data_IF_315179004914
#
_entry.id   IF_315179004914
#
_cell.length_a   1.000
_cell.length_b   1.000
_cell.length_c   1.000
_cell.angle_alpha   90.00
_cell.angle_beta   90.00
_cell.angle_gamma   90.00
#
_symmetry.space_group_name_H-M   'P 1'
#
loop_
_entity.id
_entity.type
_entity.pdbx_description
1 polymer ?
#
# COMPACT_ATOMS: atom_id res chain seq x y z
N UNK A 1 -21.93 -7.33 -13.69
CA UNK A 1 -21.11 -6.55 -12.81
C UNK A 1 -19.80 -5.68 -13.72
N UNK A 2 -19.90 -4.31 -13.28
CA UNK A 2 -18.90 -3.66 -13.66
C UNK A 2 -17.38 -3.52 -12.99
N UNK A 3 -16.66 -4.40 -13.91
CA UNK A 3 -15.36 -4.53 -13.40
C UNK A 3 -14.53 -3.13 -13.77
N UNK A 4 -14.93 -1.77 -14.67
CA UNK A 4 -14.31 -0.53 -14.85
C UNK A 4 -15.11 0.39 -13.74
N UNK A 5 -14.23 1.74 -13.81
CA UNK A 5 -14.40 2.96 -13.27
C UNK A 5 -15.18 2.79 -14.72
N UNK A 6 -16.41 4.32 -13.85
CA UNK A 6 -16.76 5.17 -14.48
C UNK A 6 -16.95 6.76 -13.87
N UNK A 7 -18.03 7.81 -14.71
CA UNK A 7 -18.23 8.85 -14.14
C UNK A 7 -18.28 9.46 -13.12
N UNK A 8 -19.15 8.27 -12.34
CA UNK A 8 -19.80 8.58 -11.11
C UNK A 8 -19.37 7.37 -10.05
N UNK A 9 -19.31 6.35 -10.22
CA UNK A 9 -18.29 5.15 -9.40
C UNK A 9 -17.45 4.08 -9.77
N UNK A 10 -16.47 4.15 -9.12
CA UNK A 10 -15.63 3.18 -8.95
C UNK A 10 -16.10 1.65 -9.56
N UNK A 11 -15.07 0.79 -9.92
CA UNK A 11 -15.85 -0.35 -11.03
C UNK A 11 -15.03 -1.42 -9.38
N UNK A 12 -15.71 -3.19 -9.51
CA UNK A 12 -15.18 -3.59 -8.68
C UNK A 12 -13.93 -4.20 -8.19
N UNK A 13 -13.29 -3.99 -9.68
CA UNK A 13 -11.46 -3.89 -9.81
C UNK A 13 -10.90 -3.10 -8.77
N UNK A 14 -11.18 -1.52 -9.08
CA UNK A 14 -10.53 -0.71 -8.20
C UNK A 14 -10.87 -0.76 -6.39
N UNK A 15 -11.98 -0.95 -6.39
CA UNK A 15 -12.78 -1.74 -4.80
C UNK A 15 -11.66 -2.80 -4.58
N UNK A 16 -11.96 -3.95 -5.23
CA UNK A 16 -11.05 -4.77 -4.42
C UNK A 16 -9.54 -4.12 -4.24
N UNK A 17 -8.75 -4.11 -4.88
CA UNK A 17 -7.54 -3.33 -5.03
C UNK A 17 -7.61 -2.48 -3.77
N UNK A 18 -7.89 -1.57 -3.62
CA UNK A 18 -7.93 -0.67 -3.03
C UNK A 18 -7.82 -1.30 -1.65
N UNK A 19 -9.00 -2.46 -1.33
CA UNK A 19 -8.94 -3.17 -0.13
C UNK A 19 -8.10 -4.23 0.33
N UNK A 20 -7.86 -4.73 -0.69
CA UNK A 20 -6.67 -5.90 -0.61
C UNK A 20 -5.32 -5.10 0.12
N UNK A 21 -5.15 -3.87 -1.04
CA UNK A 21 -4.04 -3.36 -0.05
C UNK A 21 -3.74 -3.15 0.86
N UNK A 22 -5.22 -2.11 1.69
CA UNK A 22 -5.58 -1.28 2.87
C UNK A 22 -5.06 -3.00 3.70
N UNK A 23 -5.49 -3.64 3.76
CA UNK A 23 -5.70 -5.23 4.62
C UNK A 23 -4.07 -5.63 4.37
N UNK A 24 -3.40 -5.97 3.29
CA UNK A 24 -2.10 -6.59 3.68
C UNK A 24 -1.27 -5.50 4.06
N UNK A 25 -1.57 -3.72 3.85
CA UNK A 25 -0.63 -2.90 4.53
C UNK A 25 -0.56 -3.35 5.72
N UNK A 26 -2.06 -2.84 6.79
CA UNK A 26 -1.49 -3.24 8.20
C UNK A 26 -1.32 -4.68 8.45
N UNK A 27 -1.64 -5.65 7.27
CA UNK A 27 -1.16 -6.99 8.05
C UNK A 27 0.57 -6.98 8.36
N UNK A 28 0.88 -6.81 6.82
CA UNK A 28 2.34 -6.79 6.85
C UNK A 28 2.97 -5.71 8.02
N UNK A 29 2.66 -4.68 8.76
CA UNK A 29 3.32 -3.48 9.95
C UNK A 29 3.24 -4.60 10.43
N UNK A 30 1.94 -5.42 11.27
CA UNK A 30 1.81 -5.86 12.66
C UNK A 30 2.92 -7.05 12.02
N UNK A 31 2.68 -8.00 11.15
CA UNK A 31 3.87 -8.86 11.03
C UNK A 31 5.73 -8.33 10.85
N UNK A 32 5.47 -6.89 10.67
CA UNK A 32 6.93 -6.51 10.55
C UNK A 32 7.16 -6.10 11.85
N UNK A 33 6.73 -5.61 12.86
CA UNK A 33 6.81 -5.07 14.17
C UNK A 33 7.07 -6.89 15.39
N UNK A 34 6.17 -7.91 14.91
CA UNK A 34 6.19 -8.82 15.30
C UNK A 34 7.80 -9.86 15.20
N UNK A 35 7.73 -9.69 14.04
CA UNK A 35 9.26 -10.73 13.67
C UNK A 35 10.40 -9.91 14.41
N UNK A 36 10.45 -8.39 14.62
CA UNK A 36 11.66 -7.71 15.07
C UNK A 36 11.71 -8.11 16.52
N UNK A 37 10.75 -8.99 17.12
CA UNK A 37 10.61 -8.99 18.66
C UNK A 37 11.07 -10.33 18.51
N UNK A 38 11.54 -11.14 17.33
CA UNK A 38 11.86 -12.74 17.62
C UNK A 38 13.14 -12.85 17.96
N UNK A 39 13.33 -13.41 18.60
CA UNK A 39 14.80 -13.88 19.10
C UNK A 39 15.69 -15.26 18.22
N UNK A 40 17.04 -15.24 18.39
CA UNK A 40 17.42 -16.02 17.75
C UNK A 40 16.79 -17.92 17.51
N UNK A 41 16.43 -18.00 18.96
CA UNK A 41 15.99 -19.28 19.48
C UNK A 41 14.41 -19.64 18.70
N UNK A 42 13.89 -18.71 18.43
CA UNK A 42 12.52 -18.46 17.74
C UNK A 42 12.28 -18.97 16.27
N UNK A 43 11.10 -20.36 16.40
CA UNK A 43 10.80 -21.12 15.56
C UNK A 43 10.72 -20.12 14.32
N UNK A 44 10.03 -19.25 14.67
CA UNK A 44 9.46 -18.73 13.39
C UNK A 44 10.89 -17.18 13.20
N UNK A 45 11.81 -17.34 13.74
CA UNK A 45 12.78 -16.38 13.60
C UNK A 45 13.41 -15.91 11.92
N UNK A 46 13.56 -17.62 10.91
CA UNK A 46 13.96 -17.03 9.41
C UNK A 46 12.26 -17.19 8.63
N UNK A 47 11.20 -18.09 9.63
CA UNK A 47 10.12 -18.27 8.47
C UNK A 47 9.16 -16.63 8.01
N UNK A 48 9.23 -15.50 9.44
CA UNK A 48 8.46 -14.73 9.16
C UNK A 48 9.00 -13.70 8.46
N UNK A 49 10.68 -13.63 8.35
CA UNK A 49 10.72 -12.41 7.29
C UNK A 49 10.65 -12.94 5.83
N UNK A 50 10.87 -14.56 6.10
CA UNK A 50 10.24 -15.24 3.98
C UNK A 50 9.49 -14.69 3.86
N UNK A 51 8.20 -14.75 5.17
CA UNK A 51 6.59 -14.80 4.11
C UNK A 51 6.59 -12.84 4.00
N UNK A 52 7.27 -12.47 5.03
CA UNK A 52 7.62 -10.62 5.01
C UNK A 52 7.86 -10.56 3.47
N UNK A 53 8.85 -10.96 3.31
CA UNK A 53 9.59 -10.31 1.61
C UNK A 53 8.88 -11.06 0.54
N UNK A 54 8.15 -12.01 0.82
CA UNK A 54 7.29 -12.58 -0.02
C UNK A 54 5.78 -11.91 -0.53
N UNK A 55 5.52 -11.33 0.32
CA UNK A 55 4.03 -10.84 0.85
C UNK A 55 4.40 -9.50 0.20
N UNK A 56 5.93 -8.60 0.89
CA UNK A 56 5.94 -7.31 -0.03
C UNK A 56 6.13 -7.37 -1.41
N UNK A 57 6.74 -8.13 -1.49
CA UNK A 57 7.19 -8.59 -3.51
C UNK A 57 5.72 -8.70 -4.13
N UNK A 58 5.01 -9.22 -3.70
CA UNK A 58 3.24 -9.36 -4.19
C UNK A 58 2.67 -8.10 -4.26
N UNK A 59 3.07 -7.24 -3.27
CA UNK A 59 2.13 -5.76 -3.09
C UNK A 59 2.80 -4.85 -3.98
N UNK A 60 4.43 -5.18 -3.78
CA UNK A 60 4.62 -4.28 -4.98
C UNK A 60 4.49 -4.75 -6.57
N UNK A 61 4.01 -5.80 -6.93
CA UNK A 61 3.13 -6.03 -8.29
C UNK A 61 1.67 -5.66 -8.03
N UNK A 62 0.82 -5.93 -7.49
CA UNK A 62 -0.05 -5.37 -6.86
C UNK A 62 -0.07 -3.81 -7.38
N UNK A 63 0.48 -2.88 -6.48
CA UNK A 63 1.18 -1.50 -6.56
C UNK A 63 1.07 -1.11 -8.27
N UNK A 64 2.37 -1.50 -8.67
CA UNK A 64 2.48 -1.28 -9.72
C UNK A 64 1.18 -1.36 -11.16
N UNK A 65 0.51 -2.61 -10.95
CA UNK A 65 -0.70 -3.14 -11.67
C UNK A 65 -1.53 -1.80 -11.09
N UNK A 66 -2.03 -1.39 -9.86
CA UNK A 66 -2.86 -0.53 -9.36
C UNK A 66 -2.67 1.13 -10.19
N UNK A 67 -1.45 1.11 -10.37
CA UNK A 67 -0.65 2.71 -11.33
C UNK A 67 -1.41 2.66 -12.87
N UNK A 68 -1.29 1.37 -13.09
CA UNK A 68 -1.49 1.00 -15.00
C UNK A 68 -2.65 0.64 -14.81
N UNK A 69 -3.66 -0.12 -13.99
CA UNK A 69 -4.90 0.46 -13.75
C UNK A 69 -5.93 1.58 -13.82
N UNK A 70 -5.30 3.00 -13.12
CA UNK A 70 -5.25 3.80 -13.03
C UNK A 70 -5.50 4.61 -14.02
N UNK A 71 -4.77 4.46 -15.23
CA UNK A 71 -4.94 4.78 -16.43
C UNK A 71 -5.41 4.45 -17.35
N UNK A 72 -5.99 2.94 -17.39
CA UNK A 72 -7.16 2.21 -18.30
C UNK A 72 -8.02 2.44 -17.35
N UNK A 73 -8.32 2.70 -16.65
CA UNK A 73 -9.99 3.11 -15.78
C UNK A 73 -9.55 4.02 -14.43
N UNK A 74 -9.91 5.42 -15.59
CA UNK A 74 -9.37 6.69 -14.56
C UNK A 74 -10.29 6.51 -13.38
N UNK A 75 -10.42 7.57 -11.82
CA UNK A 75 -10.75 7.04 -10.63
C UNK A 75 -12.19 8.34 -11.20
N UNK A 76 -13.96 7.92 -10.82
CA UNK A 76 -14.95 9.26 -10.85
C UNK A 76 -14.08 10.22 -10.20
N UNK A 77 -14.86 11.11 -11.23
CA UNK A 77 -14.57 13.17 -10.48
C UNK A 77 -14.63 13.00 -9.71
N UNK A 78 -13.63 13.79 -8.29
CA UNK A 78 -14.42 14.57 -7.12
C UNK A 78 -15.77 15.63 -7.05
N UNK A 79 -16.59 15.03 -5.75
CA UNK A 79 -17.61 15.65 -5.84
C UNK A 79 -17.71 17.01 -6.36
N UNK A 80 -18.99 17.70 -7.08
CA UNK A 80 -19.12 19.00 -7.04
C UNK A 80 -18.77 19.98 -6.10
N UNK A 81 -19.41 19.76 -4.83
CA UNK A 81 -19.34 20.36 -3.51
C UNK A 81 -18.35 20.32 -3.24
N UNK A 82 -17.35 20.22 -3.13
CA UNK A 82 -15.94 19.87 -2.77
C UNK A 82 -15.33 21.28 -3.05
N UNK A 83 -14.67 21.83 -1.79
CA UNK A 83 -14.00 23.52 -1.87
C UNK A 83 -12.38 23.14 -2.53
N UNK A 84 -12.18 23.75 -3.19
CA UNK A 84 -10.74 23.51 -3.82
C UNK A 84 -9.71 23.24 -2.75
N UNK A 85 -9.47 23.40 -1.73
CA UNK A 85 -9.04 22.73 -0.79
C UNK A 85 -8.81 21.65 -0.85
N UNK A 86 -10.20 20.96 -0.15
CA UNK A 86 -10.99 19.97 -0.21
C UNK A 86 -10.31 18.85 -1.73
N UNK A 87 -9.95 19.25 -2.29
CA UNK A 87 -9.55 19.12 -3.80
C UNK A 87 -8.54 18.44 -3.61
N UNK A 88 -7.71 20.07 -3.36
CA UNK A 88 -6.07 19.51 -3.58
C UNK A 88 -5.49 18.37 -2.58
N UNK A 89 -6.18 18.89 -1.30
CA UNK A 89 -6.16 18.26 -0.03
C UNK A 89 -5.43 16.43 -0.51
N UNK A 90 -7.06 16.35 -0.54
CA UNK A 90 -7.48 14.59 -1.55
C UNK A 90 -6.55 14.20 -2.58
N UNK A 91 -5.96 15.15 -3.83
CA UNK A 91 -4.82 14.48 -4.61
C UNK A 91 -3.74 14.47 -3.70
N UNK A 92 -3.39 15.46 -2.93
CA UNK A 92 -1.89 15.37 -2.55
C UNK A 92 -1.51 14.03 -1.15
N UNK A 93 -2.57 14.07 -0.73
CA UNK A 93 -2.63 12.72 0.41
C UNK A 93 -2.37 11.00 -0.09
N UNK A 94 -3.64 11.01 -1.65
CA UNK A 94 -3.46 9.95 -2.07
C UNK A 94 -1.74 10.09 -2.93
N UNK A 95 -1.18 11.07 -3.85
CA UNK A 95 -0.23 11.28 -4.25
C UNK A 95 1.02 10.72 -2.88
N UNK A 96 0.82 11.72 -1.79
CA UNK A 96 2.07 10.61 -0.90
C UNK A 96 1.54 9.65 -0.44
N UNK A 97 0.51 8.82 0.16
CA UNK A 97 0.37 7.64 0.47
C UNK A 97 1.02 6.71 -0.69
N UNK A 98 1.33 7.03 -2.25
CA UNK A 98 1.66 6.22 -3.45
C UNK A 98 3.08 6.21 -3.08
N UNK A 99 3.53 7.55 -2.96
CA UNK A 99 5.14 8.04 -2.66
C UNK A 99 5.65 7.09 -1.94
N UNK A 100 4.63 7.10 -0.27
CA UNK A 100 5.29 6.31 0.95
C UNK A 100 4.93 5.33 0.45
N UNK A 101 4.28 4.22 -0.05
CA UNK A 101 4.25 2.74 -0.44
C UNK A 101 4.90 2.28 -1.37
N UNK A 102 5.82 3.05 -2.49
CA UNK A 102 6.62 2.79 -3.44
C UNK A 102 7.66 2.77 -2.59
N UNK A 103 8.42 3.45 -1.74
CA UNK A 103 9.41 3.74 -0.97
C UNK A 103 9.90 2.64 -0.19
N UNK A 104 8.97 2.49 0.37
CA UNK A 104 8.86 1.33 1.73
C UNK A 104 9.06 -0.27 0.64
N UNK A 105 8.30 -0.30 0.37
CA UNK A 105 8.19 -1.38 -0.73
C UNK A 105 10.03 -1.71 -1.54
N UNK A 106 10.27 -0.29 -1.86
CA UNK A 106 11.59 -0.72 -2.67
C UNK A 106 12.57 -0.53 -1.01
N UNK A 107 12.44 0.19 -0.21
CA UNK A 107 13.57 0.28 0.71
C UNK A 107 13.51 -1.96 1.47
N UNK A 108 12.65 -2.42 1.86
CA UNK A 108 12.18 -3.70 2.18
C UNK A 108 13.13 -4.56 0.97
N UNK A 109 12.46 -4.16 -0.42
CA UNK A 109 13.70 -5.02 -1.63
C UNK A 109 15.34 -5.07 -1.03
N UNK A 110 15.42 -3.76 -1.24
CA UNK A 110 17.15 -3.81 -0.73
C UNK A 110 17.71 -3.88 0.64
N UNK A 111 17.32 -3.95 1.45
CA UNK A 111 17.46 -4.93 3.07
C UNK A 111 17.32 -6.01 2.56
N UNK A 112 16.85 -6.84 2.11
CA UNK A 112 16.61 -8.58 1.48
C UNK A 112 17.59 -8.82 0.45
N UNK A 113 18.05 -8.22 -0.37
CA UNK A 113 19.28 -8.17 -1.30
C UNK A 113 20.46 -7.73 -1.25
N UNK A 114 20.42 -7.22 0.12
CA UNK A 114 21.78 -6.10 0.64
C UNK A 114 23.32 -7.44 0.28
N UNK A 115 23.19 -8.67 0.74
CA UNK A 115 23.64 -9.33 0.46
C UNK A 115 23.86 -10.25 -0.92
N UNK A 116 23.65 -9.66 -2.05
CA UNK A 116 23.37 -10.48 -3.46
C UNK A 116 22.48 -11.43 -3.54
N UNK A 117 21.48 -11.97 -2.81
CA UNK A 117 20.86 -12.74 -2.28
C UNK A 117 19.55 -12.55 -3.40
N UNK A 118 18.72 -13.33 -4.13
CA UNK A 118 17.38 -12.89 -4.72
C UNK A 118 16.66 -13.54 -3.40
N UNK A 119 15.10 -12.33 -3.66
CA UNK A 119 14.23 -12.90 -2.73
C UNK A 119 13.64 -14.34 -3.60
N UNK A 120 13.20 -14.79 -2.97
CA UNK A 120 12.60 -16.37 -3.39
C UNK A 120 10.94 -15.79 -2.78
N UNK A 121 10.02 -15.83 -3.65
CA UNK A 121 9.05 -15.55 -3.85
C UNK A 121 7.91 -16.28 -3.74
N UNK A 122 7.78 -17.46 -1.87
CA UNK A 122 7.07 -18.14 -1.52
C UNK A 122 7.95 -19.76 -2.27
N UNK A 123 8.46 -19.54 -2.84
CA UNK A 123 9.51 -20.75 -3.61
C UNK A 123 8.62 -21.02 -4.94
N UNK A 124 7.82 -19.52 -5.64
CA UNK A 124 6.68 -19.75 -6.73
C UNK A 124 8.18 -18.87 -7.66
N UNK A 125 8.83 -18.06 -7.67
CA UNK A 125 9.61 -17.54 -8.85
C UNK A 125 10.74 -17.14 -7.58
N UNK A 126 11.90 -16.22 -7.96
CA UNK A 126 12.67 -15.65 -7.86
C UNK A 126 13.26 -14.00 -8.39
N UNK A 127 13.19 -13.30 -7.36
CA UNK A 127 13.40 -11.99 -8.00
C UNK A 127 14.74 -11.02 -7.45
N UNK A 128 15.38 -11.29 -8.45
CA UNK A 128 17.19 -11.51 -8.47
C UNK A 128 17.25 -9.67 -7.49
N UNK A 129 18.68 -9.96 -7.01
CA UNK A 129 19.54 -8.62 -6.71
C UNK A 129 19.72 -7.81 -8.02
N UNK A 130 19.31 -6.36 -7.69
CA UNK A 130 19.41 -5.74 -8.73
C UNK A 130 20.71 -4.61 -8.47
N UNK A 131 20.70 -4.18 -6.60
CA UNK A 131 21.87 -3.12 -6.23
C UNK A 131 22.34 -4.13 -5.50
N UNK A 132 23.13 -4.53 -5.02
CA UNK A 132 24.31 -5.23 -3.94
C UNK A 132 25.56 -4.38 -3.87
N UNK A 133 26.34 -4.50 -2.93
CA UNK A 133 27.51 -4.65 -2.39
C UNK A 133 28.00 -3.04 -1.78
N UNK A 134 26.93 -2.32 -1.20
CA UNK A 134 27.25 -1.12 0.11
C UNK A 134 26.89 -1.46 1.01
N UNK A 135 28.19 -1.29 2.08
CA UNK A 135 28.76 -1.56 3.02
C UNK A 135 27.15 -1.47 4.21
N UNK A 136 26.58 -0.24 4.07
CA UNK A 136 25.59 0.12 4.87
C UNK A 136 24.11 -0.04 4.22
N UNK A 137 23.93 -0.64 3.23
CA UNK A 137 22.71 -0.56 2.69
C UNK A 137 22.16 -1.35 3.16
N UNK A 138 22.06 -2.33 4.37
CA UNK A 138 20.89 -3.39 5.09
C UNK A 138 20.06 -2.00 6.02
N UNK A 139 21.42 -1.62 7.02
CA UNK A 139 20.96 -0.80 7.83
C UNK A 139 19.97 0.44 7.62
N UNK A 140 20.61 1.41 6.77
CA UNK A 140 19.96 2.69 5.85
C UNK A 140 18.85 2.12 5.40
N UNK A 141 18.63 0.79 4.96
CA UNK A 141 17.21 0.56 4.57
C UNK A 141 16.48 0.03 4.88
N UNK A 142 17.25 -0.34 6.22
CA UNK A 142 16.02 -0.68 7.65
C UNK A 142 15.66 0.43 8.23
N UNK A 143 16.06 1.29 8.09
CA UNK A 143 15.79 2.39 9.12
C UNK A 143 14.82 2.91 8.50
N UNK A 144 14.97 3.35 7.15
CA UNK A 144 13.93 4.17 6.34
C UNK A 144 12.82 2.98 5.95
N UNK A 145 12.89 2.08 6.29
CA UNK A 145 11.92 1.16 5.75
C UNK A 145 10.72 1.15 6.84
N UNK A 146 11.18 1.33 8.24
CA UNK A 146 10.96 1.57 9.53
C UNK A 146 9.74 3.01 9.73
N UNK A 147 10.57 3.90 9.30
CA UNK A 147 10.04 5.20 9.38
C UNK A 147 8.71 5.50 8.51
N UNK A 148 8.82 4.86 7.29
CA UNK A 148 7.92 4.60 6.48
C UNK A 148 6.78 3.67 6.71
N UNK A 149 6.94 2.48 7.51
CA UNK A 149 6.15 1.58 7.97
C UNK A 149 4.74 2.44 9.11
N UNK A 150 5.67 2.94 10.05
CA UNK A 150 5.11 4.22 10.23
C UNK A 150 4.25 5.29 9.84
N UNK A 151 5.08 5.73 8.77
CA UNK A 151 4.36 6.71 8.08
C UNK A 151 3.21 6.38 7.29
N UNK A 152 3.35 5.54 6.89
CA UNK A 152 2.06 4.65 6.09
C UNK A 152 0.93 4.31 6.72
N UNK A 153 1.09 3.93 7.95
CA UNK A 153 0.08 3.95 8.67
C UNK A 153 -0.84 5.07 9.24
N UNK A 154 0.23 6.09 9.81
CA UNK A 154 -0.21 7.26 10.31
C UNK A 154 -1.45 7.88 9.03
N UNK A 155 -0.46 7.79 8.21
CA UNK A 155 -1.05 8.78 7.04
C UNK A 155 -2.46 7.95 6.73
N UNK A 156 -2.21 6.84 6.59
CA UNK A 156 -3.94 6.23 5.76
C UNK A 156 -4.58 6.19 7.36
N UNK A 157 -4.40 6.10 8.30
CA UNK A 157 -4.98 6.19 9.38
C UNK A 157 -6.04 7.69 9.22
N UNK A 158 -5.26 8.67 8.91
CA UNK A 158 -5.58 10.09 8.43
C UNK A 158 -6.18 10.07 7.67
N UNK A 159 -6.13 9.27 6.64
CA UNK A 159 -6.95 9.56 5.27
C UNK A 159 -8.25 8.77 5.32
N UNK A 160 -8.81 7.66 6.29
CA UNK A 160 -9.46 6.77 6.74
C UNK A 160 -10.81 7.75 7.45
N UNK A 161 -10.05 8.44 8.40
CA UNK A 161 -10.54 9.60 9.43
C UNK A 161 -11.70 10.54 8.59
N UNK A 162 -10.57 10.78 7.41
CA UNK A 162 -11.11 12.36 6.74
C UNK A 162 -12.55 11.24 5.97
N UNK A 163 -12.50 10.00 5.47
CA UNK A 163 -13.33 9.89 4.88
C UNK A 163 -14.48 9.20 5.89
N UNK A 164 -14.33 8.76 6.94
CA UNK A 164 -15.77 8.99 7.91
C UNK A 164 -15.38 9.98 8.46
N UNK A 165 -15.23 11.41 8.42
CA UNK A 165 -15.34 12.54 8.43
C UNK A 165 -16.68 13.12 7.47
N UNK A 166 -16.32 12.79 5.97
CA UNK A 166 -16.87 13.00 4.82
C UNK A 166 -18.44 12.51 4.96
N UNK A 167 -18.43 11.03 5.55
CA UNK A 167 -19.54 10.38 5.65
C UNK A 167 -20.74 10.77 6.38
N UNK A 168 -19.91 11.02 7.79
CA UNK A 168 -21.03 11.05 8.65
C UNK A 168 -20.98 12.46 9.30
N UNK A 169 -19.98 13.66 9.23
CA UNK A 169 -20.20 14.54 8.98
C UNK A 169 -20.63 16.15 8.17
N UNK A 170 -19.79 15.41 6.77
CA UNK A 170 -20.98 16.13 5.72
C UNK A 170 -21.90 15.50 4.95
N UNK A 171 -22.02 14.20 5.27
CA UNK A 171 -23.16 13.84 4.87
C UNK A 171 -23.32 12.70 3.28
N UNK A 172 -21.67 12.94 2.81
CA UNK A 172 -21.06 12.82 1.44
C UNK A 172 -21.41 11.40 0.98
N UNK A 173 -20.98 10.96 -0.46
CA UNK A 173 -20.84 9.78 -0.38
C UNK A 173 -19.65 9.52 -0.94
N UNK A 174 -18.40 9.22 -0.60
CA UNK A 174 -17.51 9.71 -0.50
C UNK A 174 -16.86 8.08 -0.30
N UNK A 175 -16.97 8.11 1.22
CA UNK A 175 -16.73 6.55 1.56
C UNK A 175 -17.85 5.37 0.98
N UNK A 176 -19.06 5.80 0.41
CA UNK A 176 -20.45 4.97 -0.06
C UNK A 176 -19.12 4.70 -1.59
N UNK A 177 -18.74 5.12 -1.87
CA UNK A 177 -18.72 4.89 -3.17
C UNK A 177 -17.16 4.11 -3.46
N UNK A 178 -16.40 3.89 -1.94
CA UNK A 178 -15.37 2.96 -1.89
C UNK A 178 -15.90 1.89 -1.73
N UNK A 179 -17.69 1.54 -1.21
CA UNK A 179 -17.98 0.49 -0.52
C UNK A 179 -18.61 0.17 -1.67
N UNK A 180 -18.72 0.56 -2.94
CA UNK A 180 -19.50 0.14 -4.32
C UNK A 180 -20.67 0.64 -4.46
N UNK A 181 -21.65 1.84 -3.92
CA UNK A 181 -22.64 2.35 -3.62
C UNK A 181 -22.52 2.98 -5.18
N UNK A 182 -24.08 3.08 -5.96
CA UNK A 182 -23.78 3.26 -7.17
C UNK A 182 -24.56 4.82 -7.10
N UNK A 183 -24.67 5.65 -7.26
CA UNK A 183 -25.57 7.39 -6.94
C UNK A 183 -26.38 6.98 -8.44
N UNK A 184 -26.36 6.80 -9.48
CA UNK A 184 -27.24 6.34 -10.39
C UNK A 184 -28.30 5.28 -10.04
N UNK A 185 -28.62 5.08 -8.82
CA UNK A 185 -29.35 3.95 -9.24
C UNK A 185 -30.24 4.00 -7.18
#
# INVERSE_FOLDING_TARGET
>A
MQWKNNTTRYGHLSLLIHWLVAIVVYGMFALGLWMVSLGYYDTWYHQAPEIHKSIGMLLFFIMLFRVVWRFISPPPKPLASYSKLTKFASITVQLLIYIILFSILISGYLISTADGQAISVFGWFDVPALFTGAAEQADTAGEIHLYLAWAVVLLSILHAFAALKHHFLDGDITLKRMLGFNPDK
#
